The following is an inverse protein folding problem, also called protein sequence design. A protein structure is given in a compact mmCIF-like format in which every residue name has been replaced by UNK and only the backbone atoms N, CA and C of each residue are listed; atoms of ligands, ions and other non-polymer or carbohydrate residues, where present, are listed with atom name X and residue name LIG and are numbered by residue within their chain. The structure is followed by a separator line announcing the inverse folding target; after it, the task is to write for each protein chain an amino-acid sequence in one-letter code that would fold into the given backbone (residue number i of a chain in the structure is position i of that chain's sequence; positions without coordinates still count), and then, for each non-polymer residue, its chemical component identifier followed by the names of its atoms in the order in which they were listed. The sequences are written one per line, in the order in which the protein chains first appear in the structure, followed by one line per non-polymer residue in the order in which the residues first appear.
data_IF_844119964494
#
_entry.id   IF_844119964494
#
_cell.length_a   1.000
_cell.length_b   1.000
_cell.length_c   1.000
_cell.angle_alpha   90.00
_cell.angle_beta   90.00
_cell.angle_gamma   90.00
#
_symmetry.space_group_name_H-M   'P 1'
#
loop_
_entity.id
_entity.type
_entity.pdbx_description
1 polymer ?
#
# COMPACT_ATOMS: atom_id res chain seq x y z
N UNK A 1 9.55 11.38 -3.58
CA UNK A 1 8.39 12.35 -5.06
C UNK A 1 6.98 12.31 -4.94
N UNK A 2 6.49 11.18 -5.05
CA UNK A 2 5.21 10.44 -5.20
C UNK A 2 4.48 10.78 -3.70
N UNK A 3 4.96 10.96 -2.79
CA UNK A 3 4.76 11.46 -1.32
C UNK A 3 3.66 12.50 -0.66
N UNK A 4 4.22 13.81 -2.04
CA UNK A 4 3.83 15.08 -1.84
C UNK A 4 2.53 15.19 -2.77
N UNK A 5 2.35 13.96 -3.42
CA UNK A 5 1.10 13.67 -4.44
C UNK A 5 -0.33 13.09 -3.22
N UNK A 6 0.39 12.29 -2.94
CA UNK A 6 -0.31 11.55 -1.24
C UNK A 6 -1.32 12.65 -0.86
N UNK A 7 -0.23 13.84 -0.09
CA UNK A 7 -0.53 14.65 1.06
C UNK A 7 -1.75 15.43 0.41
N UNK A 8 -1.49 15.59 -1.16
CA UNK A 8 -2.43 16.83 -2.30
C UNK A 8 -3.65 16.01 -2.26
N UNK A 9 -3.63 15.14 -2.62
CA UNK A 9 -4.83 14.16 -3.43
C UNK A 9 -5.57 13.52 -2.60
N UNK A 10 -4.95 13.40 -1.23
CA UNK A 10 -5.52 11.89 -0.39
C UNK A 10 -5.55 10.56 -0.87
N UNK A 11 -4.65 10.64 -2.00
CA UNK A 11 -4.78 9.20 -3.07
C UNK A 11 -3.63 8.34 -2.26
N UNK A 12 -4.01 7.10 -1.79
CA UNK A 12 -3.20 6.15 -0.95
C UNK A 12 -1.82 5.47 -2.19
N UNK A 13 -0.85 5.80 -1.20
CA UNK A 13 0.44 5.41 -2.71
C UNK A 13 0.60 4.05 -1.81
N UNK A 14 1.12 3.18 -3.82
CA UNK A 14 1.52 1.79 -3.35
C UNK A 14 2.88 1.97 -3.66
N UNK A 15 4.09 2.13 -2.93
CA UNK A 15 5.31 2.45 -3.38
C UNK A 15 5.77 0.94 -4.25
N UNK A 16 5.79 0.97 -5.40
CA UNK A 16 6.75 0.11 -6.43
C UNK A 16 7.40 0.60 -7.30
N UNK A 17 8.66 0.29 -7.29
CA UNK A 17 9.65 0.78 -8.12
C UNK A 17 10.81 1.45 -7.39
N UNK A 18 11.98 2.01 -8.33
CA UNK A 18 12.88 2.82 -7.65
C UNK A 18 12.97 4.30 -8.00
N UNK A 19 13.53 5.06 -7.56
CA UNK A 19 14.08 5.15 -5.74
C UNK A 19 12.87 5.10 -5.09
N UNK A 20 13.17 3.98 -3.41
CA UNK A 20 12.46 3.75 -2.28
C UNK A 20 13.14 4.87 -1.26
N UNK A 21 13.13 5.83 -0.58
CA UNK A 21 14.19 6.12 -0.10
C UNK A 21 13.31 6.51 1.62
N UNK A 22 12.35 6.31 1.68
CA UNK A 22 11.47 6.91 3.34
C UNK A 22 11.21 5.21 3.83
N UNK A 23 11.49 4.31 3.09
CA UNK A 23 11.20 3.05 3.59
C UNK A 23 12.61 1.93 3.68
N UNK A 24 13.15 1.12 4.86
CA UNK A 24 13.88 0.19 4.41
C UNK A 24 13.87 -0.60 4.24
N UNK A 25 14.71 -1.34 3.05
CA UNK A 25 14.18 -3.25 3.04
C UNK A 25 13.48 -3.30 1.90
N UNK A 26 12.62 -2.70 1.23
CA UNK A 26 12.28 -2.88 0.25
C UNK A 26 12.72 -3.22 -1.38
N UNK A 27 13.84 -3.11 -1.20
CA UNK A 27 14.70 -3.31 -2.23
C UNK A 27 15.37 -5.00 -2.18
N UNK A 28 14.98 -5.44 -0.99
CA UNK A 28 14.94 -6.73 -1.42
C UNK A 28 13.86 -7.79 -1.48
N UNK A 29 12.62 -7.19 -1.46
CA UNK A 29 11.39 -7.63 -2.04
C UNK A 29 11.47 -8.13 -3.72
N UNK A 30 11.69 -9.52 -4.14
CA UNK A 30 11.46 -9.56 -5.66
C UNK A 30 10.27 -8.63 -6.14
N UNK A 31 10.32 -8.08 -7.59
CA UNK A 31 8.97 -7.45 -7.70
C UNK A 31 8.73 -8.42 -8.91
N UNK A 32 9.72 -9.22 -10.04
CA UNK A 32 9.46 -9.72 -11.18
C UNK A 32 9.63 -11.21 -10.86
N UNK A 33 8.76 -12.03 -11.84
CA UNK A 33 8.24 -13.51 -11.72
C UNK A 33 7.04 -13.55 -10.62
N UNK A 34 6.89 -14.90 -10.96
CA UNK A 34 5.33 -15.22 -9.93
C UNK A 34 5.58 -14.57 -8.51
N UNK A 35 6.66 -15.07 -7.82
CA UNK A 35 6.90 -14.16 -6.24
C UNK A 35 6.65 -13.03 -6.21
N UNK A 36 7.27 -12.07 -7.39
CA UNK A 36 6.77 -10.73 -7.58
C UNK A 36 5.48 -10.62 -7.66
N UNK A 37 4.92 -11.21 -8.37
CA UNK A 37 3.45 -11.02 -8.27
C UNK A 37 2.89 -10.99 -7.74
N UNK A 38 3.15 -11.94 -6.99
CA UNK A 38 2.34 -12.07 -5.14
C UNK A 38 2.65 -11.14 -4.32
N UNK A 39 3.85 -10.81 -4.19
CA UNK A 39 4.25 -9.41 -3.59
C UNK A 39 3.83 -8.24 -4.19
N UNK A 40 3.46 -8.04 -4.96
CA UNK A 40 2.45 -6.97 -5.96
C UNK A 40 1.14 -6.95 -5.52
N UNK A 41 0.52 -8.21 -5.21
CA UNK A 41 -0.91 -8.06 -5.62
C UNK A 41 -1.16 -8.16 -3.80
N UNK A 42 -0.13 -8.62 -2.90
CA UNK A 42 0.06 -8.20 -1.31
C UNK A 42 0.25 -6.54 -0.95
N UNK A 43 0.77 -6.10 -1.45
CA UNK A 43 1.16 -4.41 -1.42
C UNK A 43 -0.03 -4.17 -1.63
N UNK A 44 -0.73 -4.01 -2.99
CA UNK A 44 -1.91 -3.31 -3.35
C UNK A 44 -3.15 -3.38 -2.26
N UNK A 45 -3.49 -5.23 -2.01
CA UNK A 45 -4.85 -5.65 -0.99
C UNK A 45 -4.21 -4.92 0.03
N UNK A 46 -3.58 -5.13 0.48
CA UNK A 46 -3.14 -4.47 2.12
C UNK A 46 -3.73 -2.73 2.05
N UNK A 47 -3.15 -2.37 1.12
CA UNK A 47 -2.54 -0.68 0.92
C UNK A 47 -4.66 -0.42 0.66
N UNK A 48 -5.00 -1.04 0.13
CA UNK A 48 -6.73 -1.11 -0.26
C UNK A 48 -7.48 -1.19 1.16
N UNK A 49 -7.08 -2.14 1.83
CA UNK A 49 -7.72 -2.52 3.12
C UNK A 49 -7.31 -1.39 4.24
N UNK A 50 -6.00 -0.75 4.27
CA UNK A 50 -5.64 0.13 4.74
C UNK A 50 -6.86 1.41 4.68
N UNK A 51 -7.06 1.96 3.44
CA UNK A 51 -7.97 3.14 3.59
C UNK A 51 -9.09 2.59 3.41
N UNK A 52 -9.45 1.36 2.93
CA UNK A 52 -11.11 1.34 3.48
C UNK A 52 -11.45 1.00 5.26
N UNK A 53 -10.06 1.24 6.35
CA UNK A 53 -10.49 0.88 7.28
C UNK A 53 -10.41 2.24 7.65
N UNK A 54 -9.34 3.09 7.02
CA UNK A 54 -9.17 5.13 7.26
C UNK A 54 -10.47 5.39 7.19
N UNK A 55 -11.13 4.60 6.32
CA UNK A 55 -12.93 5.56 5.51
C UNK A 55 -13.40 5.20 6.74
N UNK A 56 -13.78 3.62 7.58
CA UNK A 56 -14.48 3.24 8.35
C UNK A 56 -14.27 3.64 9.61
N UNK A 57 -13.26 4.39 10.35
CA UNK A 57 -12.78 4.65 11.40
C UNK A 57 -14.03 6.05 11.47
N UNK A 58 -14.78 4.97 12.35
CA UNK A 58 -16.11 5.53 13.16
C UNK A 58 -17.32 5.80 12.67
N UNK A 59 -17.94 4.01 11.86
CA UNK A 59 -18.80 3.90 11.37
C UNK A 59 -19.10 2.58 11.73
N UNK A 60 -20.43 1.80 11.66
CA UNK A 60 -20.62 0.84 12.52
C UNK A 60 -20.10 -0.83 12.03
N UNK A 61 -19.51 -0.21 10.75
CA UNK A 61 -19.02 -1.55 9.76
C UNK A 61 -17.16 -1.73 9.20
N UNK A 62 -17.07 -1.64 11.24
CA UNK A 62 -15.64 -2.19 11.06
C UNK A 62 -15.30 -4.03 11.23
N UNK A 63 -15.48 -4.34 10.25
CA UNK A 63 -14.86 -5.65 10.11
C UNK A 63 -13.67 -6.49 10.66
N UNK A 64 -13.79 -7.39 11.72
CA UNK A 64 -12.62 -7.83 12.23
C UNK A 64 -12.18 -8.78 11.09
N UNK A 65 -12.96 -9.47 10.42
CA UNK A 65 -12.36 -10.50 9.37
C UNK A 65 -12.56 -9.75 7.85
N UNK A 66 -11.96 -9.86 7.10
CA UNK A 66 -12.02 -9.47 5.76
C UNK A 66 -11.59 -10.83 4.21
#
# INVERSE_FOLDING_TARGET
YAKFLTQDTGTPLVRIGFPIFDRHHLHRQPIIGYQGALNLVTMLVNTVLDELDRKTEGSASIDVIR
#
